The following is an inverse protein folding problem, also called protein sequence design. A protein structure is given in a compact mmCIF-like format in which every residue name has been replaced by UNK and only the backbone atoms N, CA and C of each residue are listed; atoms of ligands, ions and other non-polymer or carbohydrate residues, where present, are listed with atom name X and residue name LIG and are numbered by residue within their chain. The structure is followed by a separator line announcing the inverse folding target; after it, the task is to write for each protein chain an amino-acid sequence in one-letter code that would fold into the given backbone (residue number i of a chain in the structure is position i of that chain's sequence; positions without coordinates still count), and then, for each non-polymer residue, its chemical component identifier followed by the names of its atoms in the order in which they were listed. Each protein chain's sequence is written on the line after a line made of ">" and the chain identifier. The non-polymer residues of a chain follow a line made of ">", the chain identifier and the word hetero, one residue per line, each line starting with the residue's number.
data_IF_618391103560
#
_entry.id   IF_618391103560
#
_cell.length_a   1.000
_cell.length_b   1.000
_cell.length_c   1.000
_cell.angle_alpha   90.00
_cell.angle_beta   90.00
_cell.angle_gamma   90.00
#
_symmetry.space_group_name_H-M   'P 1'
#
loop_
_entity.id
_entity.type
_entity.pdbx_description
1 polymer ?
#
# COMPACT_ATOMS: atom_id res chain seq x y z
N UNK A 1 -21.65 4.22 10.13
CA UNK A 1 -21.29 2.71 10.45
C UNK A 1 -21.49 1.95 9.26
N UNK A 2 -22.38 1.91 8.36
CA UNK A 2 -22.47 0.93 7.47
C UNK A 2 -21.68 1.02 6.41
N UNK A 3 -20.81 2.35 6.51
CA UNK A 3 -19.74 2.50 4.97
C UNK A 3 -18.20 1.79 5.79
N UNK A 4 -18.13 1.51 7.12
CA UNK A 4 -17.19 0.73 8.10
C UNK A 4 -17.11 -0.41 7.82
N UNK A 5 -18.42 -1.27 7.91
CA UNK A 5 -18.42 -2.67 7.98
C UNK A 5 -18.50 -2.76 6.46
N UNK A 6 -18.74 -2.15 5.20
CA UNK A 6 -18.45 -2.46 4.06
C UNK A 6 -17.00 -2.37 3.59
N UNK A 7 -16.29 -1.39 4.07
CA UNK A 7 -14.99 -1.52 4.43
C UNK A 7 -13.78 -2.46 4.63
N UNK A 8 -14.33 -3.22 5.91
CA UNK A 8 -13.65 -4.22 6.33
C UNK A 8 -14.16 -5.43 5.14
N UNK A 9 -14.93 -5.41 4.74
CA UNK A 9 -15.31 -6.48 3.31
C UNK A 9 -13.70 -6.50 2.52
N UNK A 10 -13.16 -5.41 2.40
CA UNK A 10 -11.99 -5.08 1.35
C UNK A 10 -10.26 -4.80 2.12
N UNK A 11 -10.13 -5.14 3.11
CA UNK A 11 -8.95 -4.70 3.91
C UNK A 11 -8.95 -6.03 4.25
N UNK A 12 -7.17 -6.04 4.59
CA UNK A 12 -6.54 -7.50 4.95
C UNK A 12 -7.18 -7.47 5.88
N UNK A 13 -7.54 -9.35 6.65
CA UNK A 13 -7.99 -9.84 7.83
C UNK A 13 -6.99 -10.27 8.69
N UNK A 14 -5.80 -11.06 8.55
CA UNK A 14 -5.15 -11.99 8.76
C UNK A 14 -4.06 -11.26 9.44
N UNK A 15 -3.25 -11.60 10.81
CA UNK A 15 -1.72 -11.04 11.16
C UNK A 15 -2.40 -9.79 11.91
N UNK A 16 -0.99 -9.43 11.42
CA UNK A 16 -0.80 -7.68 12.30
C UNK A 16 -1.81 -7.11 11.99
N UNK A 17 -2.36 -7.25 10.86
CA UNK A 17 -3.89 -6.27 10.40
C UNK A 17 -5.59 -6.17 11.25
N UNK A 18 -5.05 -7.39 11.99
CA UNK A 18 -6.50 -7.45 12.45
C UNK A 18 -7.04 -6.57 13.95
N UNK A 19 -6.15 -6.03 13.93
CA UNK A 19 -6.34 -4.76 15.58
C UNK A 19 -7.18 -3.53 14.41
N UNK A 20 -6.58 -3.27 13.06
CA UNK A 20 -6.67 -2.02 12.99
C UNK A 20 -8.20 -2.33 11.57
N UNK A 21 -8.18 -3.46 11.40
CA UNK A 21 -9.85 -3.92 10.81
C UNK A 21 -11.09 -3.79 11.42
N UNK A 22 -10.59 -4.48 12.86
CA UNK A 22 -11.67 -4.55 13.95
C UNK A 22 -12.36 -2.84 14.23
N UNK A 23 -11.33 -2.44 14.52
CA UNK A 23 -11.68 -0.93 15.51
C UNK A 23 -11.97 0.41 14.34
N UNK A 24 -11.81 -0.12 13.22
CA UNK A 24 -12.44 0.56 12.07
C UNK A 24 -13.59 1.44 12.10
N UNK A 25 -14.48 0.45 12.31
CA UNK A 25 -16.23 1.29 12.52
C UNK A 25 -16.15 1.60 13.78
N UNK A 26 -15.34 1.75 15.11
CA UNK A 26 -15.12 2.56 15.78
C UNK A 26 -14.84 4.01 15.82
N UNK A 27 -13.80 4.30 14.44
CA UNK A 27 -12.72 4.89 14.32
C UNK A 27 -12.52 5.76 12.88
N UNK A 28 -13.73 5.43 12.26
CA UNK A 28 -14.29 6.11 10.70
C UNK A 28 -15.10 7.22 10.97
N UNK A 29 -14.51 8.50 10.73
CA UNK A 29 -15.14 9.50 10.41
C UNK A 29 -15.88 9.99 9.45
N UNK A 30 -16.79 10.38 9.05
CA UNK A 30 -16.81 11.38 7.50
C UNK A 30 -16.85 13.11 7.81
N UNK A 31 -15.91 13.36 7.28
CA UNK A 31 -15.52 14.99 7.07
C UNK A 31 -16.21 15.88 5.95
N UNK A 32 -16.25 17.34 6.36
CA UNK A 32 -16.01 17.97 5.00
C UNK A 32 -14.94 18.14 4.24
N UNK A 33 -15.07 17.95 3.06
CA UNK A 33 -13.99 18.28 2.40
C UNK A 33 -12.83 18.82 2.41
N UNK A 34 -13.06 20.48 2.48
CA UNK A 34 -12.27 21.22 3.33
C UNK A 34 -11.39 20.78 4.71
N UNK A 35 -12.02 20.27 5.36
CA UNK A 35 -11.37 19.53 6.65
C UNK A 35 -10.31 18.34 6.13
N UNK A 36 -10.66 17.18 5.21
CA UNK A 36 -10.64 16.40 4.64
C UNK A 36 -8.94 16.87 4.12
N UNK A 37 -9.20 18.02 2.94
CA UNK A 37 -7.95 19.01 2.35
C UNK A 37 -6.86 19.10 2.98
N UNK A 38 -7.75 20.08 4.76
CA UNK A 38 -6.84 20.16 5.34
C UNK A 38 -5.78 18.79 5.86
N UNK A 39 -6.34 18.15 6.37
CA UNK A 39 -5.68 17.02 6.91
C UNK A 39 -4.75 16.36 5.74
N UNK A 40 -4.79 15.78 4.77
CA UNK A 40 -4.22 15.28 3.92
C UNK A 40 -3.33 16.03 3.43
N UNK A 41 -2.78 17.77 3.59
CA UNK A 41 -2.22 18.10 3.17
C UNK A 41 -1.38 18.31 4.28
N UNK A 42 -1.64 18.57 5.73
CA UNK A 42 -0.61 18.71 6.70
C UNK A 42 -0.71 18.19 8.24
N UNK A 43 -1.50 16.87 7.94
CA UNK A 43 -1.57 16.23 8.80
C UNK A 43 -0.28 14.31 8.34
N UNK A 44 0.61 15.10 7.13
CA UNK A 44 1.90 14.06 6.83
C UNK A 44 2.80 14.28 7.86
N UNK A 45 4.02 13.00 8.59
CA UNK A 45 4.93 13.05 9.41
C UNK A 45 5.79 13.43 8.44
N UNK A 46 6.35 14.68 9.02
CA UNK A 46 7.75 15.63 8.56
C UNK A 46 8.56 15.43 9.28
N UNK A 47 9.85 14.84 8.93
CA UNK A 47 10.99 14.43 9.51
C UNK A 47 12.03 15.01 9.06
N UNK A 48 12.70 16.05 10.05
CA UNK A 48 14.43 16.35 10.25
C UNK A 48 15.38 15.66 10.24
N UNK A 49 15.95 15.10 9.16
CA UNK A 49 16.95 14.22 8.94
C UNK A 49 18.63 15.07 8.95
N UNK A 50 19.37 14.23 9.33
CA UNK A 50 20.68 14.46 9.44
C UNK A 50 21.43 13.51 9.62
N UNK A 51 22.93 13.83 8.71
CA UNK A 51 24.22 12.89 8.41
C UNK A 51 25.39 13.29 9.53
N UNK A 52 25.73 12.69 10.76
CA UNK A 52 26.52 13.19 11.39
C UNK A 52 28.26 13.13 10.82
N UNK A 53 28.87 13.54 11.05
CA UNK A 53 30.44 13.22 11.16
C UNK A 53 30.64 11.96 12.44
N UNK A 54 31.43 11.12 11.79
CA UNK A 54 31.20 10.34 13.01
C UNK A 54 32.53 10.08 13.72
N UNK A 55 33.58 10.88 13.44
CA UNK A 55 34.64 11.23 14.37
C UNK A 55 34.71 12.17 14.84
N UNK A 56 33.69 13.58 14.58
CA UNK A 56 33.98 14.56 15.42
C UNK A 56 32.59 14.90 16.38
N UNK A 57 31.43 13.60 15.79
CA UNK A 57 30.07 13.96 16.34
C UNK A 57 29.29 15.33 16.14
N UNK A 58 29.60 15.87 15.24
CA UNK A 58 28.76 16.86 14.85
C UNK A 58 28.15 16.44 13.10
N UNK A 59 26.96 17.63 13.08
CA UNK A 59 26.71 17.35 11.44
C UNK A 59 27.81 17.67 10.60
N UNK A 60 27.98 17.18 9.55
CA UNK A 60 28.17 17.79 7.94
C UNK A 60 27.92 18.56 7.65
N UNK A 61 28.85 19.31 7.08
CA UNK A 61 28.37 20.11 5.98
C UNK A 61 27.15 20.05 5.18
N UNK A 62 26.09 20.69 4.85
CA UNK A 62 24.83 20.53 4.36
C UNK A 62 23.95 19.66 4.34
N UNK A 63 24.10 18.61 5.08
CA UNK A 63 23.70 17.49 5.50
C UNK A 63 22.69 17.57 6.76
N UNK A 64 21.65 18.32 6.76
CA UNK A 64 20.67 18.55 6.93
C UNK A 64 19.24 18.74 5.93
N UNK A 65 18.15 17.93 6.34
CA UNK A 65 17.02 18.05 5.24
C UNK A 65 15.72 17.89 5.54
N UNK A 66 14.56 18.33 4.98
CA UNK A 66 13.11 17.32 5.43
C UNK A 66 12.90 15.86 4.81
N UNK A 67 12.16 14.96 5.33
CA UNK A 67 11.38 14.63 4.60
C UNK A 67 10.09 14.53 4.87
N UNK A 68 8.98 13.67 3.95
CA UNK A 68 7.79 13.85 4.44
C UNK A 68 7.39 12.69 4.17
N UNK A 69 6.56 12.12 5.22
CA UNK A 69 5.68 10.56 5.00
C UNK A 69 4.17 10.69 5.07
N UNK A 70 3.80 9.72 4.21
CA UNK A 70 2.31 9.23 4.83
C UNK A 70 2.39 8.27 5.87
N UNK A 71 1.73 9.09 6.53
CA UNK A 71 1.06 8.39 7.90
C UNK A 71 0.99 6.98 8.07
N UNK A 72 0.97 6.15 8.94
CA UNK A 72 0.82 4.69 9.11
C UNK A 72 -0.54 4.86 8.97
N UNK A 73 -1.65 3.54 8.72
CA UNK A 73 -2.75 3.69 8.82
C UNK A 73 -3.44 4.14 7.66
N UNK A 74 -2.71 4.25 6.78
CA UNK A 74 -3.21 4.88 5.33
C UNK A 74 -4.05 3.99 4.98
N UNK A 75 -5.05 4.34 4.00
CA UNK A 75 -5.69 3.32 3.31
C UNK A 75 -5.70 4.19 1.78
N UNK A 76 -5.33 3.02 1.20
CA UNK A 76 -5.35 3.84 -0.60
C UNK A 76 -5.18 2.69 -1.70
N UNK A 77 -6.23 3.31 -2.73
CA UNK A 77 -6.45 2.35 -3.80
C UNK A 77 -6.46 2.33 -5.04
N UNK A 78 -6.42 1.17 -5.84
CA UNK A 78 -5.27 1.58 -7.17
C UNK A 78 -6.70 0.39 -8.21
N UNK A 79 -6.90 0.85 -9.23
CA UNK A 79 -7.13 -0.46 -9.94
C UNK A 79 -6.01 -0.63 -10.82
N UNK A 80 -6.56 -1.91 -11.22
CA UNK A 80 -5.52 -2.77 -11.83
C UNK A 80 -6.09 -3.42 -13.48
N UNK A 81 -5.50 -3.64 -14.40
CA UNK A 81 -5.94 -3.81 -15.43
C UNK A 81 -4.80 -4.72 -16.29
N UNK A 82 -5.43 -5.91 -16.94
CA UNK A 82 -4.81 -6.78 -17.43
C UNK A 82 -5.36 -6.99 -19.12
N UNK A 83 -4.81 -7.19 -19.94
CA UNK A 83 -4.54 -7.23 -21.33
C UNK A 83 -4.12 -8.65 -21.58
N UNK A 84 -4.41 -9.57 -22.61
CA UNK A 84 -3.56 -10.54 -23.44
C UNK A 84 -2.55 -10.55 -22.79
N UNK A 85 -1.25 -11.27 -22.64
CA UNK A 85 -0.08 -11.23 -22.58
C UNK A 85 0.96 -11.35 -23.89
N UNK A 86 1.91 -10.16 -24.37
CA UNK A 86 2.21 -10.06 -25.39
C UNK A 86 3.78 -10.84 -25.47
N UNK A 87 4.08 -11.12 -24.36
CA UNK A 87 5.53 -11.89 -24.23
C UNK A 87 5.45 -13.34 -25.23
N UNK A 88 6.52 -13.64 -25.89
CA UNK A 88 6.97 -15.23 -26.62
C UNK A 88 6.26 -16.37 -26.02
N UNK A 89 5.73 -17.37 -26.48
CA UNK A 89 5.31 -18.58 -25.60
C UNK A 89 6.34 -19.09 -24.17
N UNK A 90 7.67 -18.89 -25.18
CA UNK A 90 8.77 -19.51 -25.09
C UNK A 90 9.24 -18.79 -23.16
N UNK A 91 8.95 -17.54 -22.84
CA UNK A 91 8.57 -16.54 -21.91
C UNK A 91 8.03 -16.85 -20.83
N UNK A 92 6.63 -17.67 -21.41
CA UNK A 92 5.06 -17.62 -20.33
C UNK A 92 5.77 -18.43 -19.79
N UNK A 93 4.33 -19.15 -18.12
CA UNK A 93 4.81 -20.26 -17.59
C UNK A 93 3.94 -21.19 -18.37
N UNK A 94 4.46 -22.74 -17.79
CA UNK A 94 4.29 -23.70 -19.02
C UNK A 94 2.42 -24.04 -18.66
N UNK A 95 1.84 -23.97 -17.59
CA UNK A 95 0.58 -23.63 -17.43
C UNK A 95 -0.19 -22.46 -18.45
N UNK A 96 0.62 -21.62 -18.94
CA UNK A 96 0.29 -20.41 -19.80
C UNK A 96 -0.41 -21.20 -21.35
N UNK A 97 0.83 -21.85 -21.59
CA UNK A 97 1.05 -22.05 -23.31
C UNK A 97 -0.42 -22.12 -23.93
N UNK A 98 -1.24 -23.07 -23.32
CA UNK A 98 -2.57 -23.51 -24.48
C UNK A 98 -3.21 -22.04 -24.77
N UNK A 99 -3.48 -21.15 -23.80
CA UNK A 99 -4.59 -20.36 -24.03
C UNK A 99 -4.05 -18.87 -22.68
N UNK A 100 -3.15 -18.26 -22.98
CA UNK A 100 -2.77 -17.16 -22.10
C UNK A 100 -3.56 -15.72 -22.11
N UNK A 101 -4.21 -15.55 -21.28
CA UNK A 101 -5.32 -14.82 -20.79
C UNK A 101 -5.15 -13.72 -20.55
N UNK A 102 -5.70 -12.12 -20.20
CA UNK A 102 -5.39 -11.32 -18.59
C UNK A 102 -6.28 -11.40 -17.48
N UNK A 103 -7.09 -12.77 -17.79
CA UNK A 103 -7.53 -13.71 -15.89
C UNK A 103 -6.22 -14.13 -15.49
N UNK A 104 -5.43 -14.74 -16.70
CA UNK A 104 -4.16 -15.18 -15.53
C UNK A 104 -3.56 -14.18 -15.06
N UNK A 105 -2.86 -13.10 -15.51
CA UNK A 105 -2.37 -11.93 -15.16
C UNK A 105 -2.72 -11.84 -14.27
N UNK A 106 -4.42 -11.45 -13.54
CA UNK A 106 -4.62 -11.11 -12.86
C UNK A 106 -4.31 -11.96 -11.58
N UNK A 107 -5.15 -13.05 -11.69
CA UNK A 107 -4.83 -14.50 -10.65
C UNK A 107 -3.68 -14.19 -10.23
N UNK A 108 -2.10 -14.47 -11.09
CA UNK A 108 -0.93 -14.09 -10.78
C UNK A 108 -1.05 -12.91 -9.77
N UNK A 109 -1.12 -11.61 -10.05
CA UNK A 109 -1.34 -10.39 -9.20
C UNK A 109 -1.89 -10.88 -7.56
N UNK A 110 -3.15 -11.51 -8.23
CA UNK A 110 -3.76 -11.59 -6.79
C UNK A 110 -3.29 -12.63 -6.10
N UNK A 111 -2.51 -13.93 -6.57
CA UNK A 111 -1.84 -14.35 -5.89
C UNK A 111 -0.42 -14.14 -4.73
N UNK A 112 0.25 -12.73 -6.01
CA UNK A 112 1.66 -12.50 -5.19
C UNK A 112 1.10 -11.38 -3.91
N UNK A 113 -0.42 -10.66 -3.95
CA UNK A 113 0.00 -9.10 -3.70
C UNK A 113 -1.21 -9.48 -2.05
N UNK A 114 -2.43 -10.38 -2.80
CA UNK A 114 -3.41 -10.43 -1.95
C UNK A 114 -3.39 -10.73 -0.11
N UNK A 115 -3.58 -10.00 0.75
CA UNK A 115 -3.51 -10.28 2.18
C UNK A 115 -2.05 -10.33 2.44
N UNK A 116 -1.02 -9.75 1.37
CA UNK A 116 0.28 -10.02 1.45
C UNK A 116 0.89 -8.61 1.50
N UNK A 117 1.96 -8.46 2.63
CA UNK A 117 3.25 -7.37 3.16
C UNK A 117 4.37 -7.28 2.20
N UNK A 118 4.63 -5.93 1.58
CA UNK A 118 5.40 -5.61 0.46
C UNK A 118 5.62 -4.25 1.51
N UNK A 119 7.00 -3.67 0.48
CA UNK A 119 7.51 -2.96 0.56
C UNK A 119 6.86 -1.68 -0.72
N UNK A 120 6.96 -0.44 -0.40
CA UNK A 120 6.32 0.16 -1.49
C UNK A 120 6.99 1.93 -0.91
N UNK A 121 8.01 2.36 -2.22
CA UNK A 121 8.60 3.35 -2.24
C UNK A 121 9.90 3.67 -1.53
N UNK A 122 10.93 4.64 -0.67
CA UNK A 122 11.73 4.52 -0.12
C UNK A 122 12.08 4.07 0.83
N UNK A 123 13.24 4.64 1.63
CA UNK A 123 13.92 4.28 2.78
C UNK A 123 13.58 2.72 3.44
N UNK A 124 13.42 1.87 2.66
CA UNK A 124 13.33 0.24 3.21
C UNK A 124 13.95 0.23 4.11
N UNK A 125 15.60 0.46 4.05
CA UNK A 125 16.50 0.13 5.33
C UNK A 125 16.07 0.89 6.39
N UNK A 126 15.16 1.70 6.63
CA UNK A 126 15.02 2.94 7.93
C UNK A 126 13.25 2.36 8.55
N UNK A 127 12.72 1.14 7.96
CA UNK A 127 11.45 0.50 8.26
C UNK A 127 10.09 1.62 7.79
N UNK A 128 10.61 2.11 6.07
CA UNK A 128 9.30 3.13 5.55
C UNK A 128 8.80 1.93 4.75
N UNK A 129 7.69 2.10 4.48
CA UNK A 129 7.35 1.79 2.91
C UNK A 129 6.33 0.31 3.26
N UNK A 130 6.50 -0.15 4.07
CA UNK A 130 5.54 -1.48 4.73
C UNK A 130 3.98 -0.94 4.43
N UNK A 131 3.57 -2.17 3.39
CA UNK A 131 2.00 -1.87 3.32
C UNK A 131 1.50 -3.32 3.02
N UNK A 132 0.35 -3.36 3.40
CA UNK A 132 -0.11 -4.69 3.02
C UNK A 132 -1.62 -4.14 2.04
N UNK A 133 -1.82 -5.31 1.09
CA UNK A 133 -2.20 -5.53 0.13
C UNK A 133 -3.71 -6.40 -0.13
N UNK A 134 -4.83 -6.25 -0.19
CA UNK A 134 -5.77 -7.15 -0.58
C UNK A 134 -6.63 -6.46 -1.61
N UNK A 135 -6.57 -7.70 -2.52
CA UNK A 135 -7.03 -7.78 -4.26
C UNK A 135 -8.18 -8.16 -4.69
N UNK A 136 -9.34 -6.89 -4.51
CA UNK A 136 -10.40 -7.34 -4.93
C UNK A 136 -10.91 -7.61 -6.71
N UNK A 137 -11.47 -8.35 -7.13
CA UNK A 137 -12.33 -8.21 -8.43
C UNK A 137 -13.37 -8.55 -8.37
N UNK A 138 -14.17 -7.80 -9.69
CA UNK A 138 -15.60 -7.29 -9.30
C UNK A 138 -16.03 -8.54 -10.04
N UNK A 139 -17.10 -9.56 -9.62
CA UNK A 139 -17.88 -10.49 -9.70
C UNK A 139 -17.56 -11.76 -8.74
N UNK A 140 -16.24 -11.80 -7.93
CA UNK A 140 -15.64 -12.45 -6.71
C UNK A 140 -16.48 -11.42 -5.60
N UNK A 141 -17.02 -12.46 -4.79
CA UNK A 141 -18.84 -11.60 -4.12
C UNK A 141 -17.85 -10.78 -3.43
N UNK A 142 -19.23 -9.67 -2.81
CA UNK A 142 -19.18 -9.02 -1.63
C UNK A 142 -20.15 -7.84 -1.86
#
# INVERSE_FOLDING_TARGET
>A
RELGERLKGYLPREGLHTHFTNSLTQRLAVVPDDAFYYFVQFATEIVTRIALDSEKKVVREHALWNEEYLPSETLLYATCFATKPRAPKCSLPAEWNNAPSADHILSFVKELADNKCFQLGGDETIGKGLVAASVYRPGEGG
#
